data_IF_840088886566
#
_entry.id   IF_840088886566
#
_cell.length_a   1.000
_cell.length_b   1.000
_cell.length_c   1.000
_cell.angle_alpha   90.00
_cell.angle_beta   90.00
_cell.angle_gamma   90.00
#
_symmetry.space_group_name_H-M   'P 1'
#
loop_
_entity.id
_entity.type
_entity.pdbx_description
1 polymer ?
#
# COMPACT_ATOMS: atom_id res chain seq x y z
N UNK A 1 8.70 16.53 -26.94
CA UNK A 1 9.42 16.35 -25.56
C UNK A 1 8.74 17.43 -24.50
N UNK A 2 9.26 18.86 -25.15
CA UNK A 2 8.65 19.63 -23.78
C UNK A 2 7.40 19.97 -23.69
N UNK A 3 6.96 20.10 -24.77
CA UNK A 3 5.02 19.70 -24.32
C UNK A 3 4.40 18.91 -23.48
N UNK A 4 5.50 17.58 -23.75
CA UNK A 4 4.76 16.56 -22.84
C UNK A 4 5.30 16.56 -21.70
N UNK A 5 6.27 17.52 -20.99
CA UNK A 5 6.74 17.25 -20.24
C UNK A 5 5.52 18.30 -19.70
N UNK A 6 5.36 19.53 -20.27
CA UNK A 6 4.90 20.39 -19.54
C UNK A 6 3.38 19.79 -19.01
N UNK A 7 2.72 19.32 -20.07
CA UNK A 7 1.55 18.84 -19.75
C UNK A 7 1.05 17.77 -19.11
N UNK A 8 2.55 17.12 -18.32
CA UNK A 8 2.72 16.12 -17.58
C UNK A 8 2.47 17.10 -16.05
N UNK A 9 3.10 18.23 -15.90
CA UNK A 9 2.74 18.67 -14.86
C UNK A 9 1.65 19.55 -14.77
N UNK A 10 1.04 20.12 -15.95
CA UNK A 10 -0.31 20.34 -15.77
C UNK A 10 -1.37 19.59 -15.25
N UNK A 11 -1.47 18.38 -15.91
CA UNK A 11 -2.45 17.10 -15.72
C UNK A 11 -1.91 16.26 -14.48
N UNK A 12 -0.69 15.93 -14.80
CA UNK A 12 0.07 14.47 -14.15
C UNK A 12 -0.24 13.57 -14.57
N UNK A 13 -0.95 12.23 -13.57
CA UNK A 13 -1.84 11.04 -14.48
C UNK A 13 -3.20 11.64 -14.49
N UNK A 14 -4.06 12.64 -14.11
CA UNK A 14 -5.11 12.63 -14.82
C UNK A 14 -5.51 13.27 -16.04
N UNK A 15 -6.80 12.93 -16.56
CA UNK A 15 -6.89 13.34 -17.83
C UNK A 15 -7.36 14.75 -18.13
N UNK A 16 -8.31 15.05 -17.43
CA UNK A 16 -8.79 16.39 -17.57
C UNK A 16 -9.36 16.57 -16.02
N UNK A 17 -9.16 17.80 -15.35
CA UNK A 17 -9.74 18.03 -14.38
C UNK A 17 -11.48 18.60 -14.58
N UNK A 18 -11.81 18.95 -15.18
CA UNK A 18 -12.90 20.06 -15.57
C UNK A 18 -13.97 19.19 -15.77
N UNK A 19 -13.71 17.74 -16.48
CA UNK A 19 -14.56 16.32 -15.93
C UNK A 19 -15.38 16.28 -14.85
N UNK A 20 -16.83 15.63 -15.05
CA UNK A 20 -18.22 15.78 -13.92
C UNK A 20 -16.89 14.18 -13.25
N UNK A 21 -17.00 12.86 -13.99
CA UNK A 21 -15.80 12.03 -13.87
C UNK A 21 -14.84 12.15 -13.86
N UNK A 22 -13.68 12.32 -12.84
CA UNK A 22 -12.24 12.26 -12.97
C UNK A 22 -11.82 11.13 -13.51
N UNK A 23 -10.62 11.08 -14.60
CA UNK A 23 -10.07 10.12 -15.15
C UNK A 23 -8.53 9.92 -14.82
N UNK A 24 -8.05 8.75 -14.40
CA UNK A 24 -7.10 8.61 -14.08
C UNK A 24 -5.49 7.75 -15.24
N UNK A 25 -4.79 8.04 -15.34
CA UNK A 25 -4.19 7.21 -16.09
C UNK A 25 -3.77 6.05 -15.16
N UNK A 26 -4.19 4.94 -16.10
CA UNK A 26 -3.97 3.39 -14.95
C UNK A 26 -2.21 2.67 -15.50
N UNK A 27 -2.04 3.49 -16.50
CA UNK A 27 -0.25 2.80 -16.65
C UNK A 27 0.56 3.70 -15.52
N UNK A 28 0.27 4.51 -15.35
CA UNK A 28 0.34 5.64 -14.19
C UNK A 28 0.56 4.80 -12.94
N UNK A 29 -0.35 4.79 -12.78
CA UNK A 29 -1.10 4.36 -11.63
C UNK A 29 -0.33 2.53 -11.20
N UNK A 30 -0.31 1.76 -11.98
CA UNK A 30 0.53 0.24 -12.08
C UNK A 30 1.83 0.72 -11.93
N UNK A 31 2.76 1.47 -12.34
CA UNK A 31 4.00 1.87 -12.41
C UNK A 31 4.48 2.42 -10.78
N UNK A 32 3.48 3.21 -10.44
CA UNK A 32 3.48 3.30 -9.22
C UNK A 32 3.10 2.42 -8.09
N UNK A 33 2.32 1.77 -8.12
CA UNK A 33 1.75 0.31 -7.45
C UNK A 33 3.32 -0.54 -7.16
N UNK A 34 4.17 -1.07 -8.75
CA UNK A 34 5.17 -1.28 -9.01
C UNK A 34 6.42 -0.58 -7.87
N UNK A 35 6.97 0.79 -7.85
CA UNK A 35 7.59 1.35 -7.06
C UNK A 35 7.31 1.40 -5.79
N UNK A 36 6.14 1.14 -5.15
CA UNK A 36 5.63 1.35 -4.04
C UNK A 36 6.05 -0.16 -3.46
N UNK A 37 5.84 -1.13 -4.43
CA UNK A 37 5.91 -2.50 -3.69
C UNK A 37 7.02 -2.97 -2.77
N UNK A 38 8.59 -2.02 -3.16
CA UNK A 38 9.43 -2.46 -2.74
C UNK A 38 9.01 -2.34 -0.72
N UNK A 39 8.12 -1.69 -0.30
CA UNK A 39 8.05 -1.25 0.91
C UNK A 39 7.32 -2.45 1.57
N UNK A 40 6.49 -3.35 0.84
CA UNK A 40 5.73 -4.30 1.87
C UNK A 40 7.16 -5.60 1.57
N UNK A 41 7.95 -5.61 0.22
CA UNK A 41 8.81 -6.12 0.48
C UNK A 41 9.63 -6.57 1.47
N UNK A 42 9.97 -4.68 1.91
CA UNK A 42 11.03 -5.07 2.95
C UNK A 42 10.53 -5.23 4.30
N UNK A 43 8.46 -4.85 4.73
CA UNK A 43 8.57 -5.43 5.59
C UNK A 43 8.41 -6.35 6.11
N UNK A 44 7.65 -7.62 5.03
CA UNK A 44 7.65 -9.04 4.95
C UNK A 44 9.37 -9.36 5.68
N UNK A 45 9.78 -8.98 5.19
CA UNK A 45 11.65 -9.75 5.60
C UNK A 45 11.63 -9.27 7.21
N UNK A 46 11.17 -7.59 7.20
CA UNK A 46 11.49 -7.67 8.53
C UNK A 46 10.20 -8.59 9.78
N UNK A 47 9.33 -8.32 9.32
CA UNK A 47 7.60 -9.26 10.32
C UNK A 47 8.53 -10.63 10.23
N UNK A 48 8.72 -11.01 9.36
CA UNK A 48 9.36 -12.57 9.49
C UNK A 48 10.58 -13.00 10.07
N UNK A 49 11.41 -12.07 10.31
CA UNK A 49 12.32 -11.98 11.60
C UNK A 49 12.04 -11.83 13.03
N UNK A 50 10.96 -10.85 12.99
CA UNK A 50 10.18 -10.52 14.28
C UNK A 50 9.50 -11.64 14.66
N UNK A 51 8.71 -12.63 13.61
CA UNK A 51 8.14 -13.67 14.36
C UNK A 51 8.59 -14.76 14.18
N UNK A 52 9.87 -14.73 14.01
CA UNK A 52 10.17 -16.49 13.46
C UNK A 52 11.73 -16.27 14.23
N UNK A 53 12.22 -15.51 13.92
CA UNK A 53 13.52 -14.85 14.53
C UNK A 53 13.75 -15.43 15.48
N UNK A 54 15.15 -15.93 16.54
CA UNK A 54 15.42 -15.46 18.00
C UNK A 54 14.81 -14.78 19.07
N UNK A 55 13.99 -14.92 19.98
CA UNK A 55 13.67 -13.84 20.87
C UNK A 55 14.72 -13.95 21.86
N UNK A 56 15.69 -14.24 21.73
CA UNK A 56 17.15 -13.64 22.61
C UNK A 56 18.29 -13.78 22.05
N UNK A 57 19.33 -12.78 22.57
CA UNK A 57 20.39 -12.69 22.09
C UNK A 57 21.51 -12.87 23.16
N UNK A 58 22.39 -13.24 22.27
CA UNK A 58 23.74 -13.43 23.66
C UNK A 58 24.27 -12.21 23.76
N UNK A 59 25.02 -12.07 24.95
CA UNK A 59 25.43 -10.39 25.74
C UNK A 59 26.34 -10.35 24.79
N UNK A 60 26.77 -9.57 24.06
CA UNK A 60 28.13 -9.07 23.72
C UNK A 60 29.54 -9.63 24.76
N UNK A 61 29.04 -9.46 26.15
CA UNK A 61 30.33 -9.18 27.31
C UNK A 61 30.60 -10.32 27.08
N UNK A 62 29.14 -11.86 27.31
CA UNK A 62 29.21 -12.69 27.57
C UNK A 62 30.01 -13.80 26.36
N UNK A 63 30.93 -14.65 27.79
CA UNK A 63 32.03 -16.15 27.16
C UNK A 63 30.88 -16.96 27.32
N UNK A 64 30.81 -17.97 26.02
CA UNK A 64 30.21 -19.11 26.24
C UNK A 64 30.90 -19.87 26.58
N UNK A 65 30.52 -20.79 28.22
CA UNK A 65 31.10 -21.74 29.26
C UNK A 65 31.03 -23.10 28.96
N UNK A 66 31.42 -23.58 28.19
CA UNK A 66 31.08 -24.92 27.93
C UNK A 66 30.52 -25.87 29.16
N UNK A 67 29.44 -26.84 29.03
CA UNK A 67 29.36 -27.09 30.29
C UNK A 67 29.61 -28.75 30.49
N UNK A 68 30.41 -29.33 29.92
CA UNK A 68 30.88 -30.48 29.46
C UNK A 68 29.95 -31.68 29.50
N UNK A 69 28.74 -31.06 29.19
CA UNK A 69 27.62 -31.73 29.02
C UNK A 69 27.21 -32.01 27.33
N UNK A 70 26.23 -33.24 27.33
CA UNK A 70 26.09 -33.38 25.81
C UNK A 70 24.39 -33.43 25.93
N UNK A 71 23.76 -32.85 25.08
CA UNK A 71 21.84 -33.16 24.71
C UNK A 71 22.03 -34.31 24.16
N UNK A 72 20.46 -35.21 24.10
CA UNK A 72 20.26 -36.42 23.37
C UNK A 72 20.62 -36.47 22.45
N UNK A 73 21.28 -35.73 21.30
CA UNK A 73 21.56 -35.67 19.91
C UNK A 73 22.92 -35.43 19.98
N UNK A 74 23.67 -35.97 21.23
CA UNK A 74 25.10 -35.70 21.12
C UNK A 74 25.68 -33.78 20.84
N UNK A 75 25.30 -32.82 21.20
CA UNK A 75 25.46 -31.86 20.58
C UNK A 75 25.71 -30.93 22.05
N UNK A 76 27.24 -30.51 22.09
CA UNK A 76 27.87 -30.00 23.59
C UNK A 76 26.73 -28.56 23.71
N UNK A 77 26.87 -29.01 25.46
CA UNK A 77 25.78 -27.65 25.53
C UNK A 77 26.39 -26.27 26.66
N UNK A 78 26.69 -25.35 26.20
CA UNK A 78 26.72 -23.87 26.57
C UNK A 78 25.97 -23.30 26.98
N UNK A 79 26.54 -22.95 28.22
CA UNK A 79 26.20 -21.90 29.61
C UNK A 79 26.53 -20.43 28.90
N UNK A 80 25.33 -19.42 28.50
CA UNK A 80 25.32 -17.98 28.03
C UNK A 80 24.35 -17.44 28.47
N UNK A 81 24.98 -15.87 29.02
CA UNK A 81 24.09 -14.89 28.96
C UNK A 81 23.16 -13.88 28.27
N UNK A 82 21.90 -14.51 28.07
CA UNK A 82 21.53 -13.94 27.22
C UNK A 82 20.05 -12.90 27.43
N UNK A 83 20.21 -11.81 26.36
CA UNK A 83 19.54 -10.57 26.95
C UNK A 83 17.95 -10.90 25.54
N UNK A 84 16.41 -10.46 26.30
CA UNK A 84 15.92 -10.42 25.39
C UNK A 84 15.81 -9.47 24.13
N UNK A 85 16.33 -9.86 23.07
CA UNK A 85 16.18 -9.30 21.78
C UNK A 85 14.85 -8.01 21.88
N UNK A 86 15.48 -6.52 21.13
CA UNK A 86 14.90 -5.67 20.81
C UNK A 86 14.94 -5.43 19.73
N UNK A 87 13.88 -5.07 18.83
CA UNK A 87 13.99 -4.28 17.50
C UNK A 87 13.81 -2.63 17.61
N UNK A 88 15.23 -1.85 16.88
CA UNK A 88 14.71 -0.99 16.34
C UNK A 88 14.10 -0.62 15.34
N UNK A 89 12.60 0.27 15.04
CA UNK A 89 12.02 0.11 13.98
C UNK A 89 12.03 1.51 13.82
N UNK A 90 12.63 2.04 13.97
CA UNK A 90 12.60 3.97 13.84
C UNK A 90 12.65 4.00 11.88
N UNK A 91 13.12 3.00 11.16
CA UNK A 91 13.24 2.95 10.07
C UNK A 91 12.51 2.38 9.20
N UNK A 92 11.90 1.36 10.01
CA UNK A 92 10.42 1.02 9.33
C UNK A 92 9.16 2.36 9.49
N UNK A 93 9.63 2.36 10.68
CA UNK A 93 8.23 3.66 10.94
C UNK A 93 8.38 4.84 10.04
N UNK A 94 10.02 5.29 9.82
CA UNK A 94 9.61 6.75 8.61
C UNK A 94 9.33 5.89 7.37
N UNK A 95 9.96 4.78 6.72
CA UNK A 95 8.97 4.11 6.01
C UNK A 95 7.84 4.32 5.29
N UNK A 96 6.94 3.46 6.46
CA UNK A 96 5.42 2.98 6.84
C UNK A 96 4.81 4.74 6.54
N UNK A 97 5.49 5.66 7.41
CA UNK A 97 4.80 7.03 7.59
C UNK A 97 4.59 8.18 6.04
N UNK A 98 5.68 7.66 4.83
CA UNK A 98 5.82 7.65 3.94
C UNK A 98 5.08 7.45 2.96
N UNK A 99 5.14 5.92 3.17
CA UNK A 99 3.75 5.02 2.83
C UNK A 99 2.21 5.82 2.48
N UNK A 100 2.41 5.63 3.85
CA UNK A 100 0.93 6.53 4.57
C UNK A 100 0.69 7.65 3.69
N UNK A 101 1.59 8.76 3.59
CA UNK A 101 1.50 10.07 3.02
C UNK A 101 1.01 9.93 1.59
N UNK A 102 1.81 8.70 1.32
CA UNK A 102 1.76 8.68 -0.32
C UNK A 102 -0.09 8.18 -0.50
N UNK A 103 -0.30 7.36 0.13
CA UNK A 103 -1.72 6.96 0.12
C UNK A 103 -3.12 7.69 0.17
N UNK A 104 -2.73 8.72 1.30
CA UNK A 104 -3.24 9.88 1.77
C UNK A 104 -3.06 11.06 0.46
N UNK A 105 -1.86 11.27 0.31
CA UNK A 105 -1.86 12.46 -0.88
C UNK A 105 -2.53 12.45 -2.36
N UNK A 106 -2.67 10.77 -2.75
CA UNK A 106 -3.54 9.58 -3.63
C UNK A 106 -5.10 9.86 -3.63
N UNK A 107 -5.55 10.48 -2.58
CA UNK A 107 -6.75 10.61 -2.32
C UNK A 107 -7.69 11.72 -3.15
N UNK A 108 -6.95 12.69 -3.13
CA UNK A 108 -7.07 13.92 -3.62
C UNK A 108 -6.29 14.30 -4.92
N UNK A 109 -7.20 15.66 -5.84
CA UNK A 109 -6.11 16.14 -7.05
C UNK A 109 -4.93 16.96 -6.44
N UNK A 110 -5.46 17.25 -5.28
CA UNK A 110 -4.64 19.04 -4.95
C UNK A 110 -3.09 18.24 -4.59
N UNK A 111 -3.53 16.85 -3.49
CA UNK A 111 -2.14 16.26 -3.00
C UNK A 111 -1.73 15.54 -3.66
N UNK A 112 -2.27 15.07 -4.97
CA UNK A 112 -1.59 14.42 -5.94
C UNK A 112 -0.29 14.56 -6.36
N UNK A 113 -0.46 16.10 -6.50
CA UNK A 113 0.78 16.84 -7.11
C UNK A 113 1.90 17.04 -6.06
N UNK A 114 2.08 16.75 -4.40
CA UNK A 114 2.90 16.72 -3.74
C UNK A 114 3.35 15.31 -3.44
N UNK A 115 2.53 14.25 -4.53
CA UNK A 115 3.31 12.73 -3.92
C UNK A 115 4.88 13.12 -5.41
N UNK A 116 5.95 12.22 -4.15
CA UNK A 116 6.94 11.99 -5.47
C UNK A 116 6.73 10.75 -6.23
N UNK A 117 5.88 10.03 -5.59
CA UNK A 117 6.30 8.40 -6.61
C UNK A 117 4.86 8.80 -7.55
N UNK A 118 3.76 10.06 -7.81
CA UNK A 118 3.00 10.30 -8.55
C UNK A 118 3.64 10.48 -9.54
N UNK A 119 4.46 12.11 -8.93
CA UNK A 119 5.28 12.14 -9.58
C UNK A 119 6.11 11.69 -10.85
N UNK A 120 6.84 11.04 -10.21
CA UNK A 120 8.05 9.75 -10.60
C UNK A 120 7.21 9.00 -12.25
N UNK A 121 5.73 8.42 -11.53
CA UNK A 121 5.50 7.16 -12.27
C UNK A 121 4.74 8.31 -13.25
N UNK A 122 4.43 8.57 -13.30
CA UNK A 122 3.25 10.10 -14.57
C UNK A 122 4.39 10.67 -15.54
N UNK A 123 6.00 10.64 -15.47
CA UNK A 123 7.25 10.75 -15.92
C UNK A 123 7.63 9.87 -16.57
N UNK A 124 7.88 8.68 -16.26
CA UNK A 124 7.62 7.47 -16.83
C UNK A 124 6.48 6.50 -17.68
N UNK A 125 5.43 7.06 -17.61
CA UNK A 125 4.76 7.23 -18.58
C UNK A 125 4.76 7.86 -20.13
N UNK A 126 5.57 8.81 -19.92
CA UNK A 126 5.59 9.34 -20.87
C UNK A 126 5.53 8.98 -22.34
N UNK A 127 5.13 9.13 -23.18
CA UNK A 127 5.65 8.12 -24.58
C UNK A 127 4.55 6.68 -24.52
N UNK A 128 4.23 6.81 -23.57
CA UNK A 128 3.10 5.41 -23.47
C UNK A 128 1.60 5.84 -23.77
N UNK A 129 1.05 4.46 -23.92
CA UNK A 129 -0.27 4.95 -24.55
C UNK A 129 -0.99 4.81 -23.35
N UNK A 130 -2.13 5.10 -22.80
CA UNK A 130 -2.84 5.96 -21.76
C UNK A 130 -4.16 5.23 -21.47
N UNK A 131 -3.80 4.32 -20.72
CA UNK A 131 -5.56 3.69 -20.58
C UNK A 131 -5.96 4.55 -19.26
N UNK A 132 -7.32 5.26 -19.61
CA UNK A 132 -7.92 6.13 -18.59
C UNK A 132 -8.95 5.15 -17.87
N UNK A 133 -8.71 5.21 -16.58
CA UNK A 133 -10.14 4.92 -15.34
C UNK A 133 -10.53 5.80 -14.83
N UNK A 134 -11.92 5.64 -13.90
CA UNK A 134 -12.45 6.61 -13.32
C UNK A 134 -11.67 6.41 -11.85
N UNK A 135 -11.51 7.62 -11.21
CA UNK A 135 -10.63 7.26 -9.56
C UNK A 135 -11.33 7.53 -8.65
N UNK A 136 -12.65 7.10 -8.70
CA UNK A 136 -13.97 6.69 -7.56
C UNK A 136 -13.61 5.35 -6.80
N UNK A 137 -12.88 4.30 -7.96
CA UNK A 137 -12.64 3.01 -6.42
C UNK A 137 -11.48 2.88 -6.66
N UNK A 138 -10.44 3.61 -7.28
CA UNK A 138 -8.57 4.00 -6.62
C UNK A 138 -8.25 4.44 -5.47
N UNK A 139 -9.74 5.61 -5.15
CA UNK A 139 -9.53 6.23 -3.77
C UNK A 139 -10.03 4.86 -2.73
N UNK A 140 -10.70 3.69 -2.92
CA UNK A 140 -10.91 2.90 -1.88
C UNK A 140 -9.85 1.70 -1.78
N UNK A 141 -9.25 1.82 -2.59
CA UNK A 141 -7.77 0.79 -2.55
C UNK A 141 -6.70 1.29 -2.18
N UNK A 142 -6.57 3.09 -2.01
CA UNK A 142 -5.64 3.74 -1.17
C UNK A 142 -6.35 3.58 0.03
N UNK A 143 -7.25 3.93 0.25
CA UNK A 143 -8.03 4.37 1.98
C UNK A 143 -7.47 2.55 1.96
N UNK A 144 -7.94 1.42 1.78
CA UNK A 144 -7.44 0.58 2.60
C UNK A 144 -6.03 0.07 2.70
N UNK A 145 -4.99 0.71 1.69
CA UNK A 145 -3.71 0.60 1.13
C UNK A 145 -3.00 1.60 3.25
N UNK A 146 -3.84 2.86 3.31
CA UNK A 146 -3.52 3.38 4.31
C UNK A 146 -4.10 3.04 5.88
N UNK A 147 -5.29 2.13 5.79
CA UNK A 147 -5.73 1.55 6.67
C UNK A 147 -4.40 0.47 7.20
N UNK A 148 -4.28 -0.29 6.42
CA UNK A 148 -3.28 -1.65 6.29
C UNK A 148 -1.88 -0.82 6.99
N UNK A 149 -1.61 0.11 6.50
CA UNK A 149 0.00 1.03 7.00
C UNK A 149 -0.28 1.15 8.53
N UNK A 150 -1.37 1.98 8.80
CA UNK A 150 -1.94 2.32 10.13
C UNK A 150 -1.88 1.07 11.02
N UNK A 151 -2.04 -0.12 10.82
CA UNK A 151 -2.45 -1.14 11.75
C UNK A 151 -0.35 -1.68 11.98
N UNK A 152 0.07 -1.75 10.89
CA UNK A 152 1.42 -1.80 11.19
C UNK A 152 1.86 -0.84 11.85
N UNK A 153 1.81 0.60 11.62
CA UNK A 153 2.61 1.45 12.45
C UNK A 153 2.43 1.66 13.93
N UNK A 154 0.97 1.24 14.67
CA UNK A 154 0.52 1.01 15.69
C UNK A 154 1.21 -0.41 16.36
N UNK A 155 1.59 -1.72 15.37
CA UNK A 155 2.33 -2.67 15.86
C UNK A 155 3.86 -2.11 16.43
N UNK A 156 4.16 -1.58 15.29
CA UNK A 156 5.50 -1.29 15.63
C UNK A 156 5.88 -0.10 16.76
N UNK A 157 5.38 0.56 16.67
CA UNK A 157 5.26 1.62 18.37
C UNK A 157 3.92 1.88 19.10
N UNK A 158 3.67 0.87 19.72
CA UNK A 158 3.09 0.41 20.56
C UNK A 158 2.96 1.65 21.78
N UNK A 159 3.90 1.87 22.76
CA UNK A 159 4.14 2.54 23.32
C UNK A 159 4.13 4.37 22.84
N UNK A 160 4.85 4.75 21.55
CA UNK A 160 4.16 6.30 21.34
C UNK A 160 3.15 6.33 21.06
N UNK A 161 2.11 5.57 20.33
CA UNK A 161 0.81 5.29 20.38
C UNK A 161 0.14 5.41 21.71
N UNK A 162 0.21 4.66 22.45
CA UNK A 162 -0.52 4.44 24.00
C UNK A 162 -0.24 5.55 24.08
N UNK A 163 0.68 6.51 24.53
CA UNK A 163 1.30 7.64 25.30
C UNK A 163 0.47 9.13 24.47
N UNK A 164 0.45 8.68 23.18
CA UNK A 164 -0.33 9.71 22.95
C UNK A 164 -1.61 9.95 22.97
N UNK A 165 -2.13 8.43 23.17
CA UNK A 165 -3.74 8.30 23.47
C UNK A 165 -3.95 9.02 24.74
N UNK A 166 -3.14 8.46 26.02
CA UNK A 166 -3.18 8.82 27.16
C UNK A 166 -3.12 10.19 27.24
N UNK A 167 -2.10 10.80 26.46
CA UNK A 167 -2.07 12.42 26.79
C UNK A 167 -3.16 13.41 25.99
N UNK A 168 -4.16 12.71 25.39
CA UNK A 168 -4.75 13.03 24.05
C UNK A 168 -6.82 13.09 25.48
N UNK A 169 -6.71 11.84 25.53
CA UNK A 169 -7.92 11.01 26.14
C UNK A 169 -8.18 11.44 27.67
N UNK A 170 -7.06 11.40 28.70
CA UNK A 170 -6.83 11.58 30.04
C UNK A 170 -6.82 9.93 30.13
N UNK A 171 -6.49 8.66 29.08
CA UNK A 171 -6.64 7.27 29.77
C UNK A 171 -5.35 7.08 30.30
N UNK A 172 -5.16 5.68 30.93
CA UNK A 172 -3.98 4.83 31.41
C UNK A 172 -3.68 3.51 30.73
N UNK A 173 -3.56 3.39 29.86
CA UNK A 173 -3.38 2.20 28.65
C UNK A 173 -2.31 1.78 28.79
N UNK A 174 -2.37 0.63 29.05
CA UNK A 174 -0.86 0.07 29.26
C UNK A 174 0.24 0.07 28.16
N UNK A 175 2.11 1.23 28.22
CA UNK A 175 2.60 1.17 27.36
C UNK A 175 3.59 0.34 27.34
N UNK A 176 3.88 -0.74 28.06
CA UNK A 176 4.67 -2.01 28.11
C UNK A 176 4.20 -3.01 27.43
N UNK A 177 2.87 -3.11 26.63
CA UNK A 177 2.43 -4.35 26.24
C UNK A 177 2.05 -4.14 24.25
N UNK A 178 2.24 -4.72 23.43
CA UNK A 178 1.93 -4.26 22.16
C UNK A 178 0.18 -5.05 21.88
N UNK A 179 -0.43 -3.95 21.29
CA UNK A 179 -1.95 -4.10 21.14
C UNK A 179 -2.25 -5.38 19.83
N UNK A 180 -1.52 -5.11 18.79
CA UNK A 180 -1.64 -5.88 17.53
C UNK A 180 -1.08 -6.96 17.85
N UNK A 181 -1.49 -8.26 17.50
CA UNK A 181 -0.91 -9.48 16.90
C UNK A 181 0.01 -9.67 16.35
N UNK A 182 1.39 -10.56 16.50
CA UNK A 182 2.17 -10.39 15.20
C UNK A 182 1.86 -11.19 13.97
N UNK A 183 0.99 -11.90 14.16
CA UNK A 183 0.36 -12.67 12.85
C UNK A 183 -0.95 -11.94 12.29
N UNK A 184 -1.19 -10.68 13.01
CA UNK A 184 -1.95 -9.76 12.28
C UNK A 184 -1.31 -8.86 11.40
N UNK A 185 0.01 -8.42 12.00
CA UNK A 185 0.49 -7.32 11.36
C UNK A 185 1.26 -7.97 9.93
N UNK A 186 1.90 -9.43 10.18
CA UNK A 186 2.58 -10.62 9.60
C UNK A 186 1.30 -10.78 8.32
N UNK A 187 0.18 -11.04 8.25
CA UNK A 187 -0.95 -11.64 7.22
C UNK A 187 -0.94 -10.30 6.45
N UNK A 188 -1.38 -9.06 7.03
CA UNK A 188 -1.83 -7.94 6.67
C UNK A 188 -0.67 -7.58 5.53
N UNK A 189 0.48 -7.36 5.73
CA UNK A 189 1.66 -6.86 4.80
C UNK A 189 1.94 -8.21 4.00
N UNK A 190 1.41 -9.34 3.95
CA UNK A 190 1.37 -10.37 2.78
C UNK A 190 0.05 -10.11 2.39
N UNK A 191 -0.89 -10.04 2.37
CA UNK A 191 -1.73 -9.14 1.74
C UNK A 191 -1.62 -7.82 0.85
N UNK A 192 -1.09 -6.57 1.64
CA UNK A 192 -0.85 -5.73 0.74
C UNK A 192 0.34 -5.56 -0.79
N UNK A 193 1.36 -6.63 -0.15
CA UNK A 193 2.12 -7.09 -1.16
C UNK A 193 1.66 -7.70 -2.32
N UNK A 194 0.43 -8.57 -1.96
CA UNK A 194 -0.23 -9.50 -2.85
C UNK A 194 -0.89 -8.35 -3.68
N UNK A 195 -1.76 -8.08 -3.13
CA UNK A 195 -2.98 -6.40 -3.69
C UNK A 195 -1.82 -5.83 -4.66
N UNK A 196 -0.77 -5.09 -4.33
CA UNK A 196 0.35 -4.63 -5.02
C UNK A 196 0.67 -5.22 -6.06
N UNK A 197 0.99 -6.34 -5.58
CA UNK A 197 1.76 -7.37 -7.17
C UNK A 197 0.86 -7.61 -7.98
N UNK A 198 -0.78 -8.24 -7.50
CA UNK A 198 -1.88 -7.87 -8.68
C UNK A 198 -1.56 -6.82 -9.47
N UNK A 199 -2.06 -5.74 -9.09
CA UNK A 199 -2.10 -4.28 -9.40
C UNK A 199 -0.94 -4.16 -10.51
N UNK A 200 0.15 -4.21 -9.97
CA UNK A 200 1.37 -3.77 -10.81
C UNK A 200 1.74 -5.01 -12.07
N UNK A 201 1.73 -6.04 -11.34
CA UNK A 201 2.45 -7.11 -12.63
C UNK A 201 0.79 -7.65 -13.67
N UNK A 202 -0.18 -7.92 -12.85
CA UNK A 202 -1.47 -8.08 -13.39
C UNK A 202 -2.55 -7.07 -13.95
N UNK A 203 -2.45 -6.00 -13.20
CA UNK A 203 -3.07 -5.37 -13.83
C UNK A 203 -4.75 -4.88 -12.67
N UNK A 204 -4.66 -6.26 -12.09
CA UNK A 204 -5.86 -6.89 -11.63
C UNK A 204 -5.69 -5.84 -9.58
N UNK A 205 -6.79 -5.18 -9.53
CA UNK A 205 -6.96 -4.13 -8.19
C UNK A 205 -7.69 -4.33 -7.19
N UNK A 206 -7.60 -4.90 -6.59
CA UNK A 206 -8.45 -5.92 -5.08
C UNK A 206 -9.69 -4.42 -4.66
N UNK A 207 -8.89 -3.21 -4.19
CA UNK A 207 -9.67 -2.41 -3.77
C UNK A 207 -10.55 -1.86 -5.02
N UNK A 208 -10.42 -1.92 -6.18
CA UNK A 208 -11.58 -0.97 -7.21
C UNK A 208 -12.80 -2.36 -7.23
N UNK A 209 -12.75 -3.56 -7.04
CA UNK A 209 -13.26 -4.94 -7.06
C UNK A 209 -14.05 -4.92 -5.85
N UNK A 210 -13.32 -4.60 -4.59
CA UNK A 210 -14.20 -4.62 -3.38
C UNK A 210 -15.20 -3.48 -3.27
N UNK A 211 -14.60 -2.20 -3.68
CA UNK A 211 -15.71 -0.86 -4.17
C UNK A 211 -16.85 -1.38 -4.99
N UNK A 212 -16.61 -2.04 -5.86
CA UNK A 212 -17.88 -2.23 -7.15
C UNK A 212 -18.54 -3.53 -6.58
N UNK A 213 -18.25 -4.25 -5.27
CA UNK A 213 -19.11 -4.77 -5.12
C UNK A 213 -19.83 -4.58 -3.52
N UNK A 214 -18.98 -3.42 -2.84
CA UNK A 214 -20.09 -2.09 -1.81
C UNK A 214 -21.33 -1.27 -2.50
N UNK A 215 -20.69 -1.00 -3.99
CA UNK A 215 -21.53 -0.37 -4.78
C UNK A 215 -22.97 -1.50 -5.31
N UNK A 216 -22.49 -2.73 -5.30
CA UNK A 216 -23.85 -3.31 -5.89
C UNK A 216 -24.29 -3.57 -4.90
N UNK A 217 -23.96 -3.79 -3.44
CA UNK A 217 -24.92 -3.80 -2.04
C UNK A 217 -25.47 -2.59 -1.83
N UNK A 218 -25.56 -1.54 -2.37
CA UNK A 218 -26.00 -0.09 -2.08
C UNK A 218 -25.51 0.41 -0.91
N UNK A 219 -24.16 -0.49 -0.50
CA UNK A 219 -23.49 0.61 0.78
C UNK A 219 -22.79 2.08 0.18
N UNK A 220 -22.57 2.15 -1.04
CA UNK A 220 -21.99 3.51 -1.49
C UNK A 220 -22.71 3.77 -2.66
N UNK A 221 -23.46 4.92 -2.59
CA UNK A 221 -23.87 5.66 -3.88
C UNK A 221 -22.66 6.80 -4.77
N UNK A 222 -22.46 6.00 -6.11
CA UNK A 222 -22.00 6.93 -7.37
C UNK A 222 -21.88 5.84 -8.25
N UNK A 223 -22.44 6.07 -9.60
CA UNK A 223 -22.13 5.43 -10.97
C UNK A 223 -20.52 5.26 -11.34
N UNK A 224 -20.23 4.55 -11.35
CA UNK A 224 -18.74 3.66 -11.85
C UNK A 224 -19.06 3.38 -12.81
N UNK A 225 -18.86 3.99 -14.07
CA UNK A 225 -18.75 3.65 -15.45
C UNK A 225 -18.12 2.65 -16.16
N UNK A 226 -17.30 2.41 -15.42
CA UNK A 226 -16.07 1.19 -15.59
C UNK A 226 -16.08 0.21 -14.75
N UNK A 227 -16.98 0.48 -13.70
CA UNK A 227 -17.15 -0.93 -12.78
C UNK A 227 -18.99 -1.67 -13.17
N UNK A 228 -19.25 -1.11 -14.33
CA UNK A 228 -20.51 -1.72 -15.08
C UNK A 228 -19.95 -2.27 -16.58
N UNK A 229 -19.15 -2.04 -16.55
CA UNK A 229 -18.18 -3.29 -17.60
C UNK A 229 -18.73 -2.24 -18.58
N UNK A 230 -18.95 -0.80 -18.96
CA UNK A 230 -18.93 -0.25 -20.15
C UNK A 230 -18.32 -0.02 -20.91
N UNK A 231 -17.95 -1.23 -22.08
CA UNK A 231 -16.89 -0.63 -22.90
C UNK A 231 -16.92 -0.01 -24.05
N UNK A 232 -16.29 1.16 -23.96
CA UNK A 232 -15.81 2.25 -24.52
C UNK A 232 -16.21 2.12 -26.26
N UNK A 233 -15.54 1.05 -26.14
CA UNK A 233 -15.03 0.99 -27.61
C UNK A 233 -16.07 0.35 -28.45
N UNK A 234 -17.25 -0.08 -27.75
CA UNK A 234 -18.12 -0.83 -28.52
C UNK A 234 -19.22 0.29 -28.27
N UNK A 235 -19.42 1.26 -27.65
CA UNK A 235 -20.25 2.32 -27.49
C UNK A 235 -19.32 3.16 -28.52
N UNK A 236 -18.58 3.57 -29.32
CA UNK A 236 -17.90 4.17 -30.07
C UNK A 236 -18.25 3.17 -31.42
N UNK A 237 -17.77 2.13 -31.83
CA UNK A 237 -18.41 1.50 -32.78
C UNK A 237 -20.04 1.34 -33.16
N UNK A 238 -20.79 1.49 -32.05
CA UNK A 238 -22.74 1.70 -32.31
C UNK A 238 -22.50 2.98 -32.60
N UNK A 239 -22.33 4.00 -31.96
CA UNK A 239 -22.06 5.59 -32.21
C UNK A 239 -21.74 5.67 -34.05
N UNK A 240 -20.81 4.98 -34.10
CA UNK A 240 -20.61 5.30 -35.80
C UNK A 240 -21.25 4.29 -36.45
N UNK A 241 -21.89 3.47 -36.43
CA UNK A 241 -22.79 2.72 -37.02
C UNK A 241 -24.13 3.04 -37.29
N UNK A 242 -24.56 3.85 -35.78
CA UNK A 242 -25.82 4.90 -36.11
C UNK A 242 -25.96 6.25 -37.28
N UNK A 243 -24.51 6.46 -36.89
CA UNK A 243 -24.13 7.99 -37.65
C UNK A 243 -24.22 7.43 -39.46
N UNK A 244 -23.48 6.11 -39.49
CA UNK A 244 -23.48 5.83 -41.07
C UNK A 244 -24.93 5.32 -41.83
N UNK A 245 -25.89 4.91 -40.84
CA UNK A 245 -26.90 4.27 -41.11
C UNK A 245 -27.67 6.06 -40.83
N UNK A 246 -27.54 6.96 -40.40
CA UNK A 246 -28.23 8.34 -40.93
C UNK A 246 -27.79 8.81 -42.21
N UNK A 247 -26.35 8.68 -41.96
CA UNK A 247 -25.85 9.62 -43.49
C UNK A 247 -26.89 8.29 -45.13
N UNK A 248 -27.19 7.10 -44.89
CA UNK A 248 -27.43 6.61 -45.72
C UNK A 248 -29.40 6.47 -45.93
N UNK A 249 -29.81 7.76 -45.03
CA UNK A 249 -31.04 8.17 -45.29
C UNK A 249 -31.04 9.26 -45.66
#
# INVERSE_FOLDING_TARGET
MIALIKNTFRNLWFRDIGEESIHINNTAVRIRAGILLIIPIYMVFTLVDVVYGPTWEITTDSIAIDTYDMDFEDRTIYKVEATKRVFDYAFQTKLLIYALLEMLLSLSVIGSRFSPTILLASFLTLGKESAWKPLGPKRCAWLLGASFISVCIVFFNPDAIASWVNSLLGTSIPVDENYVPSWLALNLVWACLLFMWLEAIIGYCAGCKLYAVLARAGLISRHCEACDNIDWDEIKRKKQERLDKKNKT
#
